data_IF_997898298096
#
_entry.id   IF_997898298096
#
_cell.length_a   1.000
_cell.length_b   1.000
_cell.length_c   1.000
_cell.angle_alpha   90.00
_cell.angle_beta   90.00
_cell.angle_gamma   90.00
#
_symmetry.space_group_name_H-M   'P 1'
#
loop_
_entity.id
_entity.type
_entity.pdbx_description
1 polymer ?
#
# COMPACT_ATOMS: atom_id res chain seq x y z
N UNK A 1 6.03 -7.36 10.53
CA UNK A 1 7.14 -6.85 9.59
C UNK A 1 8.09 -7.91 10.36
N UNK A 2 8.87 -8.51 9.14
CA UNK A 2 10.16 -9.32 9.39
C UNK A 2 11.28 -8.90 9.54
N UNK A 3 12.27 -8.95 10.62
CA UNK A 3 13.46 -7.80 10.23
C UNK A 3 14.39 -9.12 11.04
N UNK A 4 15.72 -8.58 10.23
CA UNK A 4 16.37 -9.31 10.17
C UNK A 4 18.11 -8.20 11.24
N UNK A 5 18.48 -8.93 11.95
CA UNK A 5 19.54 -8.13 12.99
C UNK A 5 20.85 -8.20 13.05
N UNK A 6 22.43 -7.85 12.95
CA UNK A 6 23.15 -8.22 12.70
C UNK A 6 24.28 -7.65 13.55
N UNK A 7 24.73 -8.77 14.73
CA UNK A 7 26.03 -8.22 15.70
C UNK A 7 26.81 -8.76 15.28
N UNK A 8 27.98 -7.92 15.60
CA UNK A 8 29.53 -8.04 15.30
C UNK A 8 30.26 -8.08 16.58
N UNK A 9 29.98 -7.46 17.62
CA UNK A 9 30.71 -7.84 19.25
C UNK A 9 29.05 -8.10 20.29
N UNK A 10 30.11 -8.70 21.16
CA UNK A 10 28.99 -8.48 22.44
C UNK A 10 28.49 -7.30 22.55
N UNK A 11 28.78 -6.21 22.54
CA UNK A 11 28.12 -4.97 23.09
C UNK A 11 26.87 -4.69 21.71
N UNK A 12 26.97 -5.10 20.05
CA UNK A 12 26.46 -5.45 19.98
C UNK A 12 25.21 -6.06 19.65
N UNK A 13 25.45 -7.29 20.43
CA UNK A 13 24.44 -8.46 20.70
C UNK A 13 23.72 -7.90 21.94
N UNK A 14 24.25 -7.38 23.18
CA UNK A 14 23.75 -6.56 23.81
C UNK A 14 22.40 -5.47 23.03
N UNK A 15 23.03 -4.75 22.26
CA UNK A 15 22.36 -3.31 21.58
C UNK A 15 21.09 -4.18 21.09
N UNK A 16 21.35 -5.34 20.10
CA UNK A 16 20.66 -5.81 19.37
C UNK A 16 19.20 -6.54 20.25
N UNK A 17 19.42 -7.07 20.92
CA UNK A 17 18.30 -7.64 22.17
C UNK A 17 17.04 -6.21 22.38
N UNK A 18 18.11 -4.86 22.76
CA UNK A 18 17.05 -3.78 23.44
C UNK A 18 16.19 -3.63 22.12
N UNK A 19 17.11 -3.48 20.74
CA UNK A 19 16.34 -3.03 19.79
C UNK A 19 14.92 -3.92 19.72
N UNK A 20 15.36 -5.46 19.66
CA UNK A 20 14.34 -6.42 19.71
C UNK A 20 12.91 -6.73 20.44
N UNK A 21 13.14 -5.75 22.01
CA UNK A 21 12.34 -5.65 23.22
C UNK A 21 11.61 -4.25 22.28
N UNK A 22 12.18 -3.74 21.75
CA UNK A 22 11.28 -2.35 21.23
C UNK A 22 10.61 -2.82 20.00
N UNK A 23 10.74 -3.54 19.36
CA UNK A 23 10.26 -4.25 17.92
C UNK A 23 9.46 -5.72 18.43
N UNK A 24 9.03 -5.73 19.50
CA UNK A 24 8.28 -6.82 20.11
C UNK A 24 6.79 -7.57 18.93
N UNK A 25 6.12 -6.31 18.50
CA UNK A 25 5.40 -6.74 17.76
C UNK A 25 6.10 -7.62 16.24
N UNK A 26 6.95 -7.35 15.87
CA UNK A 26 7.36 -7.83 14.55
C UNK A 26 8.06 -9.02 15.11
N UNK A 27 8.44 -9.97 13.77
CA UNK A 27 8.89 -11.43 13.92
C UNK A 27 11.07 -11.00 13.40
N UNK A 28 11.41 -10.95 14.64
CA UNK A 28 12.75 -10.82 14.68
C UNK A 28 13.53 -11.73 14.23
N UNK A 29 14.74 -11.97 13.75
CA UNK A 29 15.67 -12.83 13.46
C UNK A 29 16.60 -11.92 13.98
N UNK A 30 17.73 -12.88 14.67
CA UNK A 30 19.35 -12.21 15.14
C UNK A 30 20.75 -12.96 15.21
N UNK A 31 21.42 -12.26 13.87
CA UNK A 31 22.63 -13.05 13.55
C UNK A 31 24.24 -12.49 14.37
N UNK A 32 24.84 -13.46 14.94
CA UNK A 32 25.89 -12.82 15.31
C UNK A 32 27.16 -13.23 14.79
N UNK A 33 28.37 -12.77 14.79
CA UNK A 33 29.74 -13.36 14.17
C UNK A 33 29.70 -14.67 14.97
N UNK A 34 30.48 -15.81 14.42
CA UNK A 34 30.54 -17.69 15.25
C UNK A 34 31.24 -17.23 16.71
N UNK A 35 32.38 -16.73 16.24
CA UNK A 35 32.95 -16.44 17.43
C UNK A 35 32.96 -15.84 18.74
N UNK A 36 31.39 -15.05 18.60
CA UNK A 36 31.02 -14.84 19.75
C UNK A 36 30.01 -15.76 20.49
N UNK A 37 29.17 -16.94 19.93
CA UNK A 37 28.95 -17.96 20.33
C UNK A 37 27.67 -17.58 21.82
N UNK A 38 26.92 -15.93 20.83
CA UNK A 38 25.90 -15.37 21.67
C UNK A 38 24.60 -16.14 21.45
N UNK A 39 23.96 -16.50 22.73
CA UNK A 39 22.83 -17.20 23.17
C UNK A 39 21.49 -16.26 22.58
N UNK A 40 20.89 -17.15 21.76
CA UNK A 40 19.32 -16.22 21.24
C UNK A 40 20.03 -16.07 19.64
N UNK A 41 21.34 -16.09 19.28
CA UNK A 41 21.39 -15.32 17.82
C UNK A 41 22.06 -16.66 17.28
N UNK A 42 21.43 -16.46 15.53
CA UNK A 42 22.00 -17.56 14.84
C UNK A 42 23.67 -17.13 14.24
N UNK A 43 24.00 -18.23 13.80
CA UNK A 43 25.54 -18.21 13.54
C UNK A 43 25.66 -17.65 12.02
N UNK A 44 26.46 -16.30 12.19
CA UNK A 44 26.19 -15.44 10.79
C UNK A 44 27.30 -15.84 9.29
N UNK A 45 26.78 -16.77 8.87
CA UNK A 45 27.07 -17.39 7.47
C UNK A 45 27.23 -15.97 6.37
N UNK A 46 27.87 -15.82 5.48
CA UNK A 46 28.17 -15.23 4.08
C UNK A 46 26.84 -14.94 3.24
N UNK A 47 26.29 -16.38 2.96
CA UNK A 47 25.29 -16.30 2.55
C UNK A 47 23.35 -15.75 2.95
N UNK A 48 23.99 -15.32 4.45
CA UNK A 48 22.53 -14.95 5.78
C UNK A 48 22.15 -13.59 4.96
N UNK A 49 23.43 -12.27 4.40
CA UNK A 49 22.75 -11.06 3.80
C UNK A 49 22.42 -11.32 2.34
N UNK A 50 22.64 -12.18 1.57
CA UNK A 50 21.85 -12.33 0.13
C UNK A 50 20.28 -13.20 0.89
N UNK A 51 20.28 -13.84 1.57
CA UNK A 51 19.03 -14.20 2.00
C UNK A 51 17.65 -13.55 2.75
N UNK A 52 18.56 -12.88 3.66
CA UNK A 52 17.63 -11.72 4.67
C UNK A 52 17.00 -10.44 3.67
N UNK A 53 18.15 -9.95 2.46
CA UNK A 53 17.96 -9.11 1.57
C UNK A 53 16.94 -9.45 1.05
N UNK A 54 16.59 -10.38 0.66
CA UNK A 54 15.66 -11.19 -0.49
C UNK A 54 14.12 -11.36 0.09
N UNK A 55 14.36 -11.87 1.56
CA UNK A 55 13.07 -11.54 2.14
C UNK A 55 12.58 -11.65 3.38
N UNK A 56 13.32 -10.31 4.07
CA UNK A 56 13.00 -9.66 5.47
C UNK A 56 12.44 -8.28 4.88
N UNK A 57 11.78 -7.80 5.44
CA UNK A 57 10.94 -6.12 4.83
C UNK A 57 12.58 -4.94 5.74
N UNK A 58 12.97 -5.67 6.63
CA UNK A 58 14.13 -4.87 7.11
C UNK A 58 15.41 -5.27 7.79
N UNK A 59 16.19 -4.88 7.51
CA UNK A 59 18.12 -5.41 7.77
C UNK A 59 17.88 -4.43 8.98
N UNK A 60 18.67 -4.83 10.05
CA UNK A 60 19.16 -3.51 11.25
C UNK A 60 20.55 -4.34 11.02
N UNK A 61 22.18 -3.11 11.06
CA UNK A 61 23.30 -3.56 11.27
C UNK A 61 23.51 -2.55 12.28
N UNK A 62 24.19 -3.92 13.69
CA UNK A 62 24.49 -2.86 14.85
C UNK A 62 25.94 -2.93 14.98
N UNK A 63 26.28 -1.88 14.60
CA UNK A 63 27.89 -1.32 13.68
C UNK A 63 28.14 -0.43 13.07
N UNK A 64 29.37 -0.39 12.28
CA UNK A 64 29.86 0.20 11.40
C UNK A 64 28.66 0.68 10.19
N UNK A 65 28.93 1.81 9.71
CA UNK A 65 27.88 1.73 8.39
C UNK A 65 28.45 0.96 7.55
N UNK A 66 29.78 0.97 7.06
CA UNK A 66 31.06 0.45 6.29
C UNK A 66 30.23 -1.01 6.26
N UNK A 67 30.46 -2.02 7.17
CA UNK A 67 30.16 -2.94 6.91
C UNK A 67 28.39 -3.22 6.67
N UNK A 68 27.78 -2.70 6.77
CA UNK A 68 26.33 -2.67 6.67
C UNK A 68 26.62 -2.76 4.54
N UNK A 69 26.81 -1.62 4.53
CA UNK A 69 26.95 -0.66 3.37
C UNK A 69 27.78 -1.96 1.92
N UNK A 70 29.12 -2.82 2.37
CA UNK A 70 29.76 -3.82 1.90
C UNK A 70 28.88 -4.75 1.50
N UNK A 71 28.13 -5.16 2.75
CA UNK A 71 27.31 -6.69 2.94
C UNK A 71 25.85 -6.32 2.11
N UNK A 72 25.74 -5.33 1.67
CA UNK A 72 24.50 -5.36 0.95
C UNK A 72 24.79 -4.20 -0.15
N UNK A 73 25.82 -4.10 -0.53
CA UNK A 73 25.86 -3.44 -1.92
C UNK A 73 26.00 -4.93 -3.39
N UNK A 74 26.07 -5.83 -3.20
CA UNK A 74 25.84 -6.84 -4.19
C UNK A 74 24.47 -7.39 -4.83
N UNK A 75 23.41 -6.49 -3.86
CA UNK A 75 22.40 -7.08 -3.86
C UNK A 75 21.08 -6.16 -4.02
N UNK A 76 21.61 -4.49 -4.43
CA UNK A 76 21.03 -3.32 -4.15
C UNK A 76 19.94 -4.20 -6.20
N UNK A 77 19.00 -3.67 -5.98
CA UNK A 77 18.02 -3.81 -7.35
C UNK A 77 17.07 -2.42 -7.25
N UNK A 78 16.77 -1.79 -6.81
CA UNK A 78 15.49 -0.79 -6.86
C UNK A 78 15.16 -0.41 -5.43
N UNK A 79 15.02 1.10 -5.49
CA UNK A 79 14.25 1.43 -4.23
C UNK A 79 12.58 1.38 -4.08
N UNK A 80 12.23 0.52 -4.54
CA UNK A 80 10.93 0.25 -4.72
C UNK A 80 10.56 -1.50 -4.47
N UNK A 81 11.77 -2.18 -4.27
CA UNK A 81 11.76 -3.50 -3.68
C UNK A 81 12.76 -3.80 -2.60
N UNK A 82 13.70 -3.29 -2.96
CA UNK A 82 14.91 -3.24 -1.83
C UNK A 82 14.28 -2.77 -0.16
N UNK A 83 14.69 -3.75 0.95
CA UNK A 83 14.33 -4.10 2.04
C UNK A 83 14.74 -2.72 2.75
N UNK A 84 14.26 -2.32 3.84
CA UNK A 84 14.36 -0.55 4.45
C UNK A 84 16.02 -1.65 5.38
N UNK A 85 17.35 -0.44 5.19
CA UNK A 85 18.28 -0.91 5.40
C UNK A 85 18.38 0.11 6.75
N UNK A 86 19.05 -0.32 8.04
CA UNK A 86 19.51 0.98 9.33
C UNK A 86 20.90 0.24 9.78
N UNK A 87 21.61 1.36 10.38
CA UNK A 87 23.00 0.93 11.01
C UNK A 87 22.40 1.38 12.60
N UNK A 88 22.95 1.09 13.39
CA UNK A 88 22.80 1.80 14.44
C UNK A 88 24.22 1.42 15.44
N UNK A 89 24.46 2.15 15.66
CA UNK A 89 26.10 1.98 16.58
C UNK A 89 25.76 1.03 18.00
N UNK A 90 26.83 1.17 18.46
CA UNK A 90 26.96 -0.09 19.51
C UNK A 90 26.55 0.51 20.95
N UNK A 91 26.55 1.93 21.03
CA UNK A 91 26.16 2.58 21.85
C UNK A 91 24.90 2.75 21.90
N UNK A 92 24.13 2.50 20.76
CA UNK A 92 22.73 3.49 20.33
C UNK A 92 22.94 5.07 20.22
N UNK A 93 23.86 5.27 19.91
CA UNK A 93 23.79 6.90 19.87
C UNK A 93 23.06 7.49 18.42
N UNK A 94 23.18 6.90 17.39
CA UNK A 94 22.31 7.03 16.31
C UNK A 94 22.02 5.68 15.53
N UNK A 95 20.71 6.07 15.20
CA UNK A 95 20.03 5.12 14.04
C UNK A 95 20.13 5.97 13.02
N UNK A 96 20.52 5.09 12.10
CA UNK A 96 20.81 5.76 10.65
C UNK A 96 19.99 5.17 9.64
N UNK A 97 19.31 5.40 8.57
CA UNK A 97 18.54 4.40 7.90
C UNK A 97 19.55 4.81 6.88
N UNK A 98 20.03 3.46 5.71
CA UNK A 98 20.83 3.80 4.52
C UNK A 98 20.43 3.04 3.55
N UNK A 99 19.18 2.93 3.21
CA UNK A 99 18.06 2.55 1.92
C UNK A 99 17.20 2.14 2.26
N UNK A 100 16.62 2.92 1.27
CA UNK A 100 14.25 2.59 1.79
C UNK A 100 14.04 3.69 1.92
N UNK A 101 14.67 4.68 2.24
CA UNK A 101 13.96 5.69 3.54
C UNK A 101 12.63 5.52 3.25
N UNK A 102 11.96 5.73 2.30
CA UNK A 102 10.60 6.26 2.47
C UNK A 102 9.48 5.61 1.90
N UNK A 103 9.75 4.73 0.51
CA UNK A 103 8.74 3.61 0.12
C UNK A 103 9.27 2.54 0.92
N UNK A 104 10.14 1.66 1.11
CA UNK A 104 11.00 1.00 2.52
C UNK A 104 10.63 1.29 3.80
N UNK A 105 10.12 2.35 4.08
CA UNK A 105 9.91 3.00 5.61
C UNK A 105 10.90 2.85 6.44
N UNK A 106 12.74 2.80 6.06
CA UNK A 106 13.42 3.31 7.09
C UNK A 106 13.55 3.98 8.06
N UNK A 107 13.19 5.65 7.03
CA UNK A 107 12.99 6.63 8.10
C UNK A 107 12.36 6.87 9.23
N UNK A 108 11.16 5.91 9.66
CA UNK A 108 9.80 6.15 9.66
C UNK A 108 10.53 5.17 11.15
N UNK A 109 11.30 4.13 10.52
CA UNK A 109 11.75 2.59 11.20
C UNK A 109 13.23 3.50 12.37
N UNK A 110 13.66 4.56 11.61
CA UNK A 110 14.93 5.01 12.16
C UNK A 110 14.16 5.76 13.42
N UNK A 111 13.29 6.72 13.10
CA UNK A 111 12.75 7.79 13.79
C UNK A 111 11.97 7.02 14.97
N UNK A 112 11.47 5.49 15.22
CA UNK A 112 10.77 4.98 16.07
C UNK A 112 11.25 3.98 16.91
N UNK A 113 12.72 3.66 16.16
CA UNK A 113 13.73 3.40 16.64
C UNK A 113 14.49 3.97 17.70
N UNK A 114 15.00 5.36 17.25
CA UNK A 114 15.65 6.38 17.96
C UNK A 114 14.90 6.50 19.43
N UNK A 115 13.56 7.41 19.21
CA UNK A 115 12.66 7.72 20.26
C UNK A 115 12.50 6.79 21.51
N UNK A 116 12.62 5.39 20.79
CA UNK A 116 12.21 4.25 21.99
C UNK A 116 14.11 3.90 22.70
N UNK A 117 14.93 4.43 22.06
CA UNK A 117 16.10 3.92 22.38
C UNK A 117 16.82 4.93 23.35
N UNK A 118 16.34 6.25 23.04
CA UNK A 118 17.16 7.52 23.54
C UNK A 118 18.12 7.76 22.35
N UNK A 119 17.67 7.65 21.35
CA UNK A 119 18.69 8.25 20.24
C UNK A 119 18.46 9.09 19.39
N UNK A 120 19.44 9.49 18.44
CA UNK A 120 19.31 10.07 17.36
C UNK A 120 19.01 9.45 15.86
N UNK A 121 17.83 9.66 15.15
CA UNK A 121 17.62 9.36 13.93
C UNK A 121 18.54 10.56 13.67
N UNK A 122 19.27 9.54 12.51
CA UNK A 122 20.25 10.74 11.43
C UNK A 122 19.50 10.70 9.93
N UNK A 123 18.16 11.54 9.56
CA UNK A 123 17.50 11.43 8.81
C UNK A 123 18.75 12.28 7.39
N UNK A 124 18.45 12.00 6.01
CA UNK A 124 19.36 12.92 5.42
C UNK A 124 18.93 12.77 4.17
N UNK A 125 17.30 12.51 3.87
CA UNK A 125 16.69 12.82 2.64
C UNK A 125 16.04 13.87 3.01
N UNK A 126 15.98 14.58 1.69
CA UNK A 126 15.92 16.59 1.80
C UNK A 126 14.69 16.90 1.40
N UNK A 127 13.50 15.68 1.27
CA UNK A 127 12.25 16.43 1.59
C UNK A 127 11.99 15.88 3.49
N UNK A 128 12.33 15.29 3.91
CA UNK A 128 12.24 14.59 5.55
C UNK A 128 13.36 16.44 6.18
N UNK A 129 14.52 16.40 6.01
CA UNK A 129 15.31 17.17 6.33
C UNK A 129 14.75 19.00 6.00
N UNK A 130 13.68 19.17 5.22
CA UNK A 130 13.26 20.81 5.28
C UNK A 130 11.29 20.19 5.24
N UNK A 131 11.12 19.58 5.87
CA UNK A 131 9.82 19.73 6.21
C UNK A 131 8.40 19.01 4.74
N UNK A 132 9.31 18.72 4.11
CA UNK A 132 8.49 18.99 2.65
C UNK A 132 7.71 17.83 2.63
N UNK A 133 6.64 17.50 2.00
CA UNK A 133 5.71 16.31 1.33
C UNK A 133 6.20 15.07 0.75
N UNK A 134 6.60 14.14 1.30
CA UNK A 134 7.07 13.03 0.28
C UNK A 134 6.00 11.99 -0.38
N UNK A 135 5.45 12.31 -1.45
CA UNK A 135 4.10 11.54 -1.96
C UNK A 135 4.33 9.99 -1.79
N UNK A 136 5.64 9.63 -2.29
CA UNK A 136 5.73 8.70 -2.24
C UNK A 136 5.56 7.24 -0.95
N UNK A 137 6.03 8.55 0.03
CA UNK A 137 6.10 7.68 1.60
C UNK A 137 4.71 7.57 2.36
N UNK A 138 4.28 8.80 1.72
CA UNK A 138 2.90 9.00 2.13
C UNK A 138 1.77 8.23 1.37
N UNK A 139 1.97 7.63 0.15
CA UNK A 139 1.69 6.82 -0.35
C UNK A 139 1.30 5.82 -0.36
N UNK A 140 2.66 4.69 0.15
CA UNK A 140 2.95 3.65 0.69
C UNK A 140 2.17 3.58 2.21
N UNK A 141 2.60 4.00 3.02
CA UNK A 141 1.97 4.45 4.42
C UNK A 141 0.46 4.31 4.06
N UNK A 142 -0.26 4.66 3.42
CA UNK A 142 -1.87 4.50 2.90
C UNK A 142 -2.33 3.62 2.45
N UNK A 143 -1.51 3.00 1.67
CA UNK A 143 -1.90 1.69 0.72
C UNK A 143 -2.31 2.31 -0.76
N UNK A 144 -1.60 3.60 -1.04
CA UNK A 144 -2.19 3.93 -2.29
C UNK A 144 -1.48 3.29 -3.73
N UNK A 145 -1.57 3.19 -4.90
CA UNK A 145 -0.91 3.27 -5.98
C UNK A 145 -0.42 4.50 -6.78
N UNK A 146 1.06 4.74 -6.56
CA UNK A 146 1.15 5.41 -7.48
C UNK A 146 1.16 5.61 -9.17
N UNK A 147 1.21 6.26 -9.77
CA UNK A 147 0.48 6.04 -11.23
C UNK A 147 1.85 6.16 -11.86
N UNK A 148 2.66 7.33 -11.46
CA UNK A 148 4.37 6.92 -12.19
C UNK A 148 5.62 7.64 -11.32
N UNK A 149 6.64 6.70 -10.80
CA UNK A 149 7.46 7.20 -10.18
C UNK A 149 8.25 7.89 -10.80
N UNK A 150 8.12 8.10 -12.01
CA UNK A 150 9.08 9.47 -12.43
C UNK A 150 8.33 10.54 -12.34
N UNK A 151 7.20 10.53 -12.53
CA UNK A 151 6.49 12.01 -11.78
C UNK A 151 6.28 12.20 -10.12
N UNK A 152 6.60 11.49 -9.63
CA UNK A 152 6.87 11.15 -8.08
C UNK A 152 8.22 11.77 -7.72
N UNK A 153 9.06 11.52 -8.54
CA UNK A 153 10.45 12.24 -8.51
C UNK A 153 10.55 13.71 -8.98
N UNK A 154 9.83 14.03 -9.73
CA UNK A 154 9.63 15.46 -10.29
C UNK A 154 9.03 15.79 -9.41
N UNK A 155 7.69 15.54 -8.74
CA UNK A 155 7.09 16.04 -7.30
C UNK A 155 7.94 16.25 -6.01
N UNK A 156 9.01 15.06 -5.84
CA UNK A 156 10.19 15.64 -4.77
C UNK A 156 11.39 15.83 -4.74
N UNK A 157 11.50 16.60 -6.17
CA UNK A 157 12.14 17.62 -6.80
C UNK A 157 11.56 19.25 -6.75
N UNK A 158 10.61 19.44 -6.84
CA UNK A 158 9.90 20.53 -7.17
C UNK A 158 9.43 21.10 -5.91
N UNK A 159 8.74 20.20 -5.18
CA UNK A 159 8.62 20.55 -4.08
C UNK A 159 9.50 21.25 -2.85
N UNK A 160 10.75 20.99 -3.17
CA UNK A 160 11.96 21.50 -2.82
C UNK A 160 12.22 23.08 -2.90
N UNK A 161 11.39 23.79 -3.89
CA UNK A 161 11.80 25.25 -4.67
C UNK A 161 10.70 25.29 -4.64
N UNK A 162 9.60 25.21 -4.83
CA UNK A 162 8.11 25.21 -5.12
C UNK A 162 7.07 24.77 -4.36
N UNK A 163 5.81 25.82 -3.94
CA UNK A 163 4.80 24.68 -3.82
C UNK A 163 3.92 23.88 -4.78
N UNK A 164 3.58 23.14 -4.24
CA UNK A 164 2.97 21.66 -5.47
C UNK A 164 1.72 21.89 -4.93
N UNK A 165 0.41 22.00 -6.60
CA UNK A 165 -0.71 21.91 -6.26
C UNK A 165 -1.58 20.60 -5.68
N UNK A 166 -2.21 20.41 -4.89
CA UNK A 166 -2.84 18.79 -4.43
C UNK A 166 -4.36 19.48 -5.01
N UNK A 167 -4.89 18.44 -5.40
CA UNK A 167 -6.66 18.05 -5.48
C UNK A 167 -6.45 16.79 -5.22
N UNK A 168 -8.48 16.39 -4.61
CA UNK A 168 -8.42 15.50 -3.48
C UNK A 168 -9.87 15.36 -4.03
N UNK A 169 -9.90 13.60 -4.00
CA UNK A 169 -11.51 13.40 -4.25
C UNK A 169 -12.36 13.44 -2.91
N UNK A 170 -11.54 13.67 -1.47
CA UNK A 170 -11.90 13.08 -1.02
C UNK A 170 -11.64 14.26 0.64
N UNK A 171 -12.45 14.34 1.73
CA UNK A 171 -12.01 15.54 2.72
C UNK A 171 -10.40 14.86 2.94
N UNK A 172 -10.25 16.14 3.42
CA UNK A 172 -8.63 16.50 4.05
C UNK A 172 -9.32 16.66 5.11
N UNK A 173 -8.48 16.12 6.06
CA UNK A 173 -8.36 16.23 7.47
C UNK A 173 -6.99 16.72 8.01
N UNK A 174 -7.18 17.97 8.44
CA UNK A 174 -6.04 18.64 9.50
C UNK A 174 -5.39 19.22 8.26
N UNK A 175 -3.95 19.78 8.42
CA UNK A 175 -3.29 20.99 7.66
C UNK A 175 -2.51 20.16 6.91
N UNK A 176 -2.43 21.21 5.64
CA UNK A 176 -1.43 20.54 4.32
C UNK A 176 -0.30 20.36 4.99
N UNK A 177 0.39 18.87 4.51
CA UNK A 177 2.06 19.36 4.41
C UNK A 177 2.59 20.01 3.88
N UNK A 178 3.96 20.22 4.58
CA UNK A 178 4.87 21.37 3.70
C UNK A 178 5.28 20.97 2.33
N UNK A 179 4.87 22.58 1.47
CA UNK A 179 4.89 22.77 0.27
C UNK A 179 3.82 21.78 -0.44
N UNK A 180 2.82 21.80 -0.32
CA UNK A 180 1.84 21.40 -0.46
C UNK A 180 0.51 22.75 0.01
N UNK A 181 0.15 22.66 -1.78
CA UNK A 181 -1.19 23.98 -1.87
C UNK A 181 -2.15 23.37 -2.99
N UNK A 182 -3.61 23.73 -1.95
CA UNK A 182 -4.94 23.17 -2.88
C UNK A 182 -4.97 23.96 -4.21
N UNK A 183 -4.49 23.53 -5.19
CA UNK A 183 -5.30 24.59 -6.47
C UNK A 183 -5.62 23.55 -7.71
N UNK A 184 -6.32 23.62 -8.55
CA UNK A 184 -6.78 23.57 -9.41
C UNK A 184 -5.95 23.06 -10.59
N UNK A 185 -5.31 24.12 -10.58
CA UNK A 185 -4.12 24.48 -12.39
C UNK A 185 -2.89 24.44 -11.80
N UNK A 186 -2.21 24.39 -12.74
CA UNK A 186 -0.48 24.29 -12.43
C UNK A 186 0.32 23.09 -13.89
N UNK A 187 1.43 23.20 -13.96
CA UNK A 187 2.28 22.71 -14.74
C UNK A 187 2.27 21.21 -14.31
N UNK A 188 2.54 20.87 -13.24
CA UNK A 188 2.93 19.48 -11.91
C UNK A 188 2.32 19.40 -10.62
N UNK A 189 0.98 18.88 -10.56
CA UNK A 189 0.18 18.58 -9.37
C UNK A 189 0.00 16.68 -8.93
N UNK A 190 -0.26 16.82 -8.07
CA UNK A 190 -0.68 15.46 -7.24
C UNK A 190 -2.64 15.69 -7.22
N UNK A 191 -2.88 14.25 -7.45
CA UNK A 191 -4.07 13.98 -7.38
C UNK A 191 -4.25 12.69 -6.53
N UNK A 192 -5.35 13.07 -5.63
CA UNK A 192 -5.72 11.96 -4.11
C UNK A 192 -7.21 11.43 -4.70
N UNK A 193 -7.03 10.48 -5.17
CA UNK A 193 -8.43 9.38 -5.57
C UNK A 193 -8.58 8.94 -6.56
N UNK A 194 -9.86 8.32 -6.71
CA UNK A 194 -10.34 7.11 -7.52
C UNK A 194 -10.47 6.88 -8.96
N UNK A 195 -10.51 8.43 -9.37
CA UNK A 195 -10.97 8.73 -10.81
C UNK A 195 -9.43 8.82 -11.52
N UNK A 196 -9.91 9.20 -13.10
CA UNK A 196 -8.55 8.86 -14.17
C UNK A 196 -8.46 10.65 -13.94
N UNK A 197 -8.96 11.43 -13.55
CA UNK A 197 -8.51 12.61 -13.79
C UNK A 197 -7.30 13.58 -14.08
N UNK A 198 -7.23 14.00 -14.87
CA UNK A 198 -5.58 14.81 -15.08
C UNK A 198 -5.78 16.19 -15.15
N UNK A 199 -5.93 17.05 -13.81
CA UNK A 199 -6.07 18.54 -13.81
C UNK A 199 -4.75 19.41 -14.23
N UNK A 200 -3.96 18.75 -14.10
CA UNK A 200 -2.04 19.13 -14.23
C UNK A 200 -2.03 18.83 -15.68
N UNK A 201 -0.86 19.83 -16.56
CA UNK A 201 -0.25 18.99 -17.47
C UNK A 201 0.89 17.37 -17.12
N UNK A 202 1.14 17.31 -16.14
CA UNK A 202 1.89 16.73 -15.28
C UNK A 202 0.96 16.03 -14.08
N UNK A 203 0.06 15.46 -14.55
CA UNK A 203 -0.75 14.25 -13.05
C UNK A 203 0.36 13.64 -12.48
N UNK A 204 0.52 13.71 -11.05
CA UNK A 204 1.01 12.55 -10.36
C UNK A 204 -0.47 12.07 -9.54
N UNK A 205 -0.99 10.78 -9.84
CA UNK A 205 -2.14 10.36 -9.13
C UNK A 205 -1.55 9.15 -8.07
N UNK A 206 -2.06 9.67 -6.39
CA UNK A 206 -2.32 8.84 -5.78
C UNK A 206 -3.69 8.13 -5.59
N UNK A 207 -4.14 6.92 -5.38
CA UNK A 207 -4.72 6.11 -5.93
C UNK A 207 -5.08 4.68 -4.81
N UNK A 208 -6.24 5.51 -3.73
CA UNK A 208 -5.63 4.30 -2.43
C UNK A 208 -7.39 3.21 -3.11
N UNK A 209 -7.31 2.34 -2.20
CA UNK A 209 -8.12 0.86 -3.03
C UNK A 209 -9.18 1.42 -2.05
N UNK A 210 -9.97 1.52 -2.60
CA UNK A 210 -11.88 2.08 -2.02
C UNK A 210 -12.61 1.54 -2.95
N UNK A 211 -12.84 0.89 -4.37
CA UNK A 211 -13.85 0.89 -5.00
C UNK A 211 -13.94 -0.27 -5.01
N UNK A 212 -15.40 -1.18 -4.43
CA UNK A 212 -15.82 -2.09 -4.19
C UNK A 212 -16.91 -2.61 -6.23
N UNK A 213 -16.26 -3.24 -6.21
CA UNK A 213 -16.80 -3.94 -7.63
C UNK A 213 -17.97 -5.00 -7.06
N UNK A 214 -19.12 -4.37 -7.45
CA UNK A 214 -20.16 -5.31 -7.48
C UNK A 214 -20.26 -6.00 -8.51
N UNK A 215 -20.68 -7.50 -8.73
CA UNK A 215 -20.79 -8.14 -10.03
C UNK A 215 -21.74 -9.49 -10.25
N UNK A 216 -22.80 -10.03 -10.81
CA UNK A 216 -23.89 -11.14 -11.10
C UNK A 216 -23.05 -11.15 -12.46
N UNK A 217 -22.85 -12.52 -12.31
CA UNK A 217 -22.93 -13.23 -14.35
C UNK A 217 -23.88 -14.58 -13.74
N UNK A 218 -24.02 -15.03 -15.16
CA UNK A 218 -24.73 -16.28 -15.88
C UNK A 218 -23.55 -17.05 -15.23
N UNK A 219 -23.87 -18.64 -15.01
CA UNK A 219 -23.63 -19.74 -14.51
C UNK A 219 -22.07 -20.03 -15.98
N UNK A 220 -21.11 -20.12 -16.05
CA UNK A 220 -20.05 -20.84 -17.14
C UNK A 220 -19.91 -19.55 -17.79
N UNK A 221 -20.16 -18.39 -17.13
CA UNK A 221 -19.61 -16.92 -17.90
C UNK A 221 -18.00 -16.97 -17.90
N UNK A 222 -17.45 -16.86 -19.29
CA UNK A 222 -16.23 -17.19 -19.66
C UNK A 222 -15.47 -15.85 -19.00
N UNK A 223 -13.99 -15.57 -18.47
CA UNK A 223 -13.00 -14.69 -17.68
C UNK A 223 -12.69 -13.48 -18.75
N UNK A 224 -12.86 -13.34 -19.59
CA UNK A 224 -12.81 -12.87 -20.71
C UNK A 224 -13.62 -11.26 -20.76
N UNK A 225 -15.28 -12.08 -21.02
CA UNK A 225 -16.39 -11.63 -20.75
C UNK A 225 -16.59 -10.72 -19.76
N UNK A 226 -16.46 -11.35 -18.34
CA UNK A 226 -16.49 -10.55 -16.94
C UNK A 226 -15.11 -9.35 -17.18
N UNK A 227 -14.09 -9.57 -17.42
CA UNK A 227 -12.84 -8.69 -17.27
C UNK A 227 -13.13 -7.78 -18.46
N UNK A 228 -13.98 -7.51 -19.74
CA UNK A 228 -14.30 -7.08 -19.95
C UNK A 228 -15.40 -6.17 -19.97
N UNK A 229 -16.46 -6.88 -19.02
CA UNK A 229 -17.54 -5.76 -18.50
C UNK A 229 -17.08 -5.03 -17.26
N UNK A 230 -16.58 -5.43 -16.44
CA UNK A 230 -15.86 -4.64 -15.81
C UNK A 230 -14.73 -3.33 -16.43
N UNK A 231 -13.71 -3.97 -17.03
CA UNK A 231 -13.69 -2.65 -17.67
C UNK A 231 -13.75 -1.66 -18.77
N UNK A 232 -14.95 -2.09 -19.26
CA UNK A 232 -15.68 -1.03 -19.63
C UNK A 232 -16.45 -0.42 -18.99
N UNK A 233 -17.11 -0.76 -18.16
CA UNK A 233 -17.96 0.04 -16.53
C UNK A 233 -16.86 1.24 -15.76
N UNK A 234 -15.39 0.66 -15.44
CA UNK A 234 -14.46 2.10 -14.85
C UNK A 234 -13.92 2.49 -16.00
N UNK A 235 -14.00 2.36 -16.92
CA UNK A 235 -13.52 3.48 -18.70
C UNK A 235 -14.65 4.49 -18.81
N UNK A 236 -15.69 4.23 -18.74
CA UNK A 236 -17.07 4.61 -18.89
C UNK A 236 -17.17 5.58 -17.85
N UNK A 237 -16.83 5.83 -16.45
CA UNK A 237 -16.58 6.31 -15.42
C UNK A 237 -15.53 6.66 -15.28
N UNK A 238 -14.64 6.95 -15.77
CA UNK A 238 -13.11 7.62 -15.70
C UNK A 238 -12.73 7.16 -14.22
N UNK A 239 -12.59 5.82 -13.51
CA UNK A 239 -12.52 5.05 -12.53
C UNK A 239 -11.55 4.49 -12.76
N UNK A 240 -9.81 4.58 -11.72
CA UNK A 240 -8.45 3.55 -12.13
C UNK A 240 -8.86 2.45 -11.76
N UNK A 241 -8.55 1.53 -12.37
CA UNK A 241 -8.60 0.05 -11.82
C UNK A 241 -7.70 -0.14 -10.79
N UNK A 242 -6.48 0.71 -10.40
CA UNK A 242 -5.90 0.39 -9.11
C UNK A 242 -6.44 0.98 -7.81
N UNK A 243 -7.86 1.75 -7.80
CA UNK A 243 -8.73 1.79 -6.77
C UNK A 243 -9.10 0.55 -6.46
N UNK A 244 -9.26 -0.15 -7.22
CA UNK A 244 -10.36 -1.45 -7.09
C UNK A 244 -9.95 -2.45 -5.63
N UNK A 245 -10.49 -2.18 -5.06
CA UNK A 245 -10.32 -3.13 -3.32
C UNK A 245 -10.87 -4.36 -3.54
N UNK A 246 -11.72 -4.85 -4.24
CA UNK A 246 -12.03 -6.16 -4.42
C UNK A 246 -13.41 -6.10 -5.16
N UNK A 247 -13.62 -7.56 -5.38
CA UNK A 247 -15.15 -8.01 -5.89
C UNK A 247 -15.87 -8.46 -4.93
N UNK A 248 -17.23 -8.23 -5.11
CA UNK A 248 -18.24 -8.39 -4.45
C UNK A 248 -19.88 -9.17 -5.22
N UNK A 249 -19.80 -10.56 -4.62
CA UNK A 249 -21.06 -11.25 -5.38
C UNK A 249 -21.65 -11.83 -4.67
N UNK A 250 -23.00 -12.75 -4.73
CA UNK A 250 -23.69 -13.63 -3.69
C UNK A 250 -22.84 -14.73 -3.62
N UNK A 251 -22.90 -15.82 -2.47
CA UNK A 251 -22.33 -17.01 -2.17
C UNK A 251 -22.47 -18.12 -3.69
N UNK A 252 -23.73 -18.20 -4.34
CA UNK A 252 -24.18 -18.97 -5.44
C UNK A 252 -22.83 -18.96 -6.34
N UNK A 253 -22.45 -17.35 -6.24
CA UNK A 253 -21.35 -17.83 -7.03
C UNK A 253 -19.23 -18.07 -6.84
N UNK A 254 -19.51 -18.46 -5.86
CA UNK A 254 -18.10 -19.03 -4.88
C UNK A 254 -17.47 -20.18 -5.69
N UNK A 255 -18.15 -21.09 -6.54
CA UNK A 255 -17.59 -21.83 -7.28
C UNK A 255 -17.18 -21.63 -8.95
N UNK A 256 -18.11 -20.22 -9.80
CA UNK A 256 -17.86 -19.62 -10.90
C UNK A 256 -16.28 -19.34 -11.64
N UNK A 257 -15.73 -20.24 -12.22
CA UNK A 257 -14.44 -20.59 -12.22
C UNK A 257 -14.21 -19.07 -13.38
N UNK A 258 -15.57 -18.65 -14.26
CA UNK A 258 -14.55 -17.45 -14.78
C UNK A 258 -14.61 -15.95 -13.98
N UNK A 259 -15.14 -16.05 -12.78
CA UNK A 259 -15.14 -15.16 -11.76
C UNK A 259 -13.90 -15.33 -11.10
N UNK A 260 -13.80 -16.32 -10.56
CA UNK A 260 -12.42 -16.26 -9.84
C UNK A 260 -11.14 -16.22 -10.91
N UNK A 261 -11.24 -16.48 -12.18
CA UNK A 261 -10.07 -16.67 -12.89
C UNK A 261 -9.78 -14.68 -12.82
N UNK A 262 -10.52 -14.30 -13.25
CA UNK A 262 -10.74 -12.76 -13.63
C UNK A 262 -10.16 -12.31 -12.53
N UNK A 263 -10.82 -12.75 -11.07
CA UNK A 263 -10.52 -11.81 -10.20
C UNK A 263 -8.69 -12.33 -9.51
N UNK A 264 -8.34 -13.22 -9.52
CA UNK A 264 -7.13 -14.02 -9.72
C UNK A 264 -6.11 -13.22 -10.72
N UNK A 265 -6.39 -13.11 -11.82
CA UNK A 265 -5.44 -12.23 -12.52
C UNK A 265 -5.41 -10.74 -12.42
N UNK A 266 -5.86 -10.13 -11.87
CA UNK A 266 -5.96 -8.64 -11.16
C UNK A 266 -5.68 -8.62 -9.95
N UNK A 267 -5.45 -9.69 -9.22
CA UNK A 267 -5.17 -9.42 -7.87
C UNK A 267 -6.75 -9.03 -6.81
N UNK A 268 -7.93 -9.17 -7.63
CA UNK A 268 -8.98 -8.51 -6.56
C UNK A 268 -9.06 -9.44 -5.70
N UNK A 269 -9.27 -8.91 -4.64
CA UNK A 269 -9.90 -10.04 -2.90
C UNK A 269 -11.67 -10.40 -3.39
N UNK A 270 -12.23 -11.46 -3.33
CA UNK A 270 -13.19 -11.86 -3.63
C UNK A 270 -13.95 -12.02 -2.21
N UNK A 271 -15.17 -11.24 -2.18
CA UNK A 271 -16.02 -12.17 -1.00
C UNK A 271 -17.45 -11.88 -1.46
N UNK A 272 -18.25 -12.67 -0.74
CA UNK A 272 -19.65 -13.71 -1.27
C UNK A 272 -19.85 -13.21 0.20
N UNK A 273 -21.52 -12.55 -0.20
CA UNK A 273 -22.40 -12.76 0.21
C UNK A 273 -23.40 -13.49 0.19
N UNK A 274 -24.37 -13.93 1.68
CA UNK A 274 -25.55 -14.33 1.30
C UNK A 274 -26.59 -13.70 1.19
N UNK A 275 -27.86 -14.43 0.21
CA UNK A 275 -28.88 -13.52 -0.17
C UNK A 275 -29.57 -12.99 1.71
N UNK A 276 -29.41 -13.37 2.15
CA UNK A 276 -29.89 -12.93 3.75
C UNK A 276 -29.48 -11.28 3.86
N UNK A 277 -28.07 -11.58 3.66
CA UNK A 277 -27.18 -10.44 3.95
C UNK A 277 -27.10 -9.28 2.86
N UNK A 278 -27.75 -9.56 1.50
CA UNK A 278 -27.88 -8.74 0.53
C UNK A 278 -28.98 -7.96 0.81
N UNK A 279 -30.19 -8.50 1.25
CA UNK A 279 -31.41 -8.04 1.27
C UNK A 279 -31.21 -6.49 2.23
N UNK A 280 -30.52 -7.34 3.57
CA UNK A 280 -30.13 -6.30 4.51
C UNK A 280 -29.95 -4.91 4.37
N UNK A 281 -28.73 -4.94 3.13
CA UNK A 281 -28.45 -3.73 2.69
C UNK A 281 -29.49 -2.96 2.39
N UNK A 282 -29.09 -1.66 3.18
CA UNK A 282 -30.30 -0.55 3.23
C UNK A 282 -29.96 0.34 1.78
N UNK A 283 -31.04 0.73 1.33
CA UNK A 283 -30.98 1.79 -0.16
C UNK A 283 -31.94 1.84 -1.07
N UNK A 284 -32.02 2.13 -2.26
CA UNK A 284 -33.30 1.83 -3.18
C UNK A 284 -32.18 1.85 -4.55
N UNK A 285 -32.13 0.15 -5.40
CA UNK A 285 -31.41 -0.57 -5.92
C UNK A 285 -32.53 -0.99 -7.28
N UNK A 286 -31.76 -1.08 -8.15
CA UNK A 286 -32.51 -1.85 -9.77
C UNK A 286 -32.48 -3.18 -9.31
N UNK A 287 -33.69 -3.64 -8.75
CA UNK A 287 -34.16 -4.93 -8.94
C UNK A 287 -34.78 -5.24 -10.46
N UNK A 288 -34.41 -6.67 -9.95
CA UNK A 288 -34.96 -7.41 -11.33
C UNK A 288 -35.68 -8.77 -10.73
N UNK A 289 -37.23 -8.88 -11.27
CA UNK A 289 -38.14 -10.32 -11.18
C UNK A 289 -37.00 -11.56 -11.29
N UNK A 290 -36.48 -11.61 -12.61
CA UNK A 290 -36.17 -12.80 -12.68
C UNK A 290 -34.71 -13.25 -11.66
N UNK A 291 -34.01 -11.91 -11.39
CA UNK A 291 -32.76 -12.20 -10.47
C UNK A 291 -33.23 -12.59 -9.23
N UNK A 292 -34.53 -11.58 -8.40
CA UNK A 292 -35.59 -12.35 -7.46
C UNK A 292 -35.46 -13.42 -7.34
N UNK A 293 -36.04 -14.39 -8.49
CA UNK A 293 -36.85 -15.87 -8.65
C UNK A 293 -35.44 -16.62 -8.58
N UNK A 294 -34.30 -16.00 -9.18
CA UNK A 294 -33.25 -17.12 -8.86
C UNK A 294 -31.99 -16.86 -7.95
N UNK A 295 -32.08 -16.33 -7.16
CA UNK A 295 -31.05 -15.54 -6.01
C UNK A 295 -32.14 -15.31 -4.81
N UNK A 296 -33.06 -15.39 -4.60
CA UNK A 296 -33.53 -14.39 -3.49
C UNK A 296 -33.69 -13.26 -2.78
N UNK A 297 -32.47 -12.22 -3.81
CA UNK A 297 -32.83 -11.02 -3.82
C UNK A 297 -32.67 -10.41 -4.99
N UNK A 298 -33.32 -9.14 -5.32
CA UNK A 298 -33.97 -8.30 -6.66
C UNK A 298 -32.38 -7.46 -7.21
N UNK A 299 -31.58 -7.57 -6.67
CA UNK A 299 -30.21 -7.24 -7.01
C UNK A 299 -29.04 -7.56 -6.61
N UNK A 300 -27.77 -8.33 -6.52
CA UNK A 300 -26.77 -8.65 -6.12
C UNK A 300 -25.91 -7.35 -6.69
N UNK A 301 -25.44 -7.24 -7.73
CA UNK A 301 -24.31 -6.33 -7.88
C UNK A 301 -24.05 -5.25 -7.05
N UNK A 302 -25.05 -4.14 -6.75
CA UNK A 302 -25.19 -3.04 -6.63
C UNK A 302 -25.45 -3.51 -4.85
N UNK A 303 -26.29 -4.33 -4.19
CA UNK A 303 -26.37 -4.73 -3.13
C UNK A 303 -25.07 -5.00 -2.40
N UNK A 304 -24.20 -6.10 -2.93
CA UNK A 304 -22.81 -6.20 -3.19
C UNK A 304 -22.10 -5.09 -2.57
N UNK A 305 -22.03 -4.50 -3.65
CA UNK A 305 -20.77 -3.30 -3.44
C UNK A 305 -20.82 -2.18 -2.83
N UNK A 306 -22.69 -2.26 -2.38
CA UNK A 306 -22.88 -1.28 -1.00
C UNK A 306 -22.38 -1.83 0.07
N UNK A 307 -22.61 -2.83 0.18
CA UNK A 307 -22.48 -3.99 1.82
C UNK A 307 -21.02 -3.33 2.49
N UNK A 308 -21.14 -2.44 3.30
CA UNK A 308 -20.03 -1.76 4.23
C UNK A 308 -19.71 -0.64 3.03
N UNK A 309 -19.92 -0.18 1.89
CA UNK A 309 -19.39 1.14 1.18
C UNK A 309 -20.22 2.48 1.77
N UNK A 310 -20.06 3.59 1.68
CA UNK A 310 -20.38 5.20 1.57
C UNK A 310 -21.31 5.22 0.65
N UNK A 311 -20.82 5.16 -0.26
CA UNK A 311 -21.49 5.56 -1.78
C UNK A 311 -21.93 5.05 -3.05
N UNK A 312 -22.86 4.84 -3.58
CA UNK A 312 -23.06 4.27 -5.05
C UNK A 312 -22.31 4.90 -6.02
N UNK A 313 -21.08 4.59 -6.75
CA UNK A 313 -20.64 5.55 -7.77
C UNK A 313 -21.25 5.35 -9.01
N UNK A 314 -21.55 3.97 -9.95
CA UNK A 314 -21.86 3.55 -10.70
C UNK A 314 -23.03 2.62 -10.41
N UNK A 315 -24.47 2.67 -10.76
CA UNK A 315 -25.86 1.72 -10.62
C UNK A 315 -25.74 0.98 -11.33
N UNK A 316 -26.25 -0.46 -11.49
CA UNK A 316 -26.32 -1.36 -12.12
C UNK A 316 -26.13 -1.26 -14.08
N UNK A 317 -24.81 -1.87 -14.16
CA UNK A 317 -24.53 -2.08 -15.79
C UNK A 317 -24.88 -3.55 -16.31
N UNK A 318 -25.49 -3.55 -17.79
CA UNK A 318 -25.84 -5.29 -17.54
C UNK A 318 -25.13 -5.38 -19.39
N UNK A 319 -24.14 -6.03 -19.29
CA UNK A 319 -24.10 -6.10 -20.80
C UNK A 319 -23.43 -8.00 -20.75
N UNK A 320 -23.58 -8.56 -21.95
CA UNK A 320 -23.26 -10.32 -22.29
C UNK A 320 -23.60 -10.72 -20.82
N UNK A 321 -24.41 -10.89 -20.27
CA UNK A 321 -24.82 -11.68 -19.37
C UNK A 321 -24.12 -11.32 -18.17
N UNK A 322 -22.87 -10.31 -17.68
CA UNK A 322 -22.62 -9.75 -16.96
C UNK A 322 -23.20 -8.33 -16.23
N UNK A 323 -23.05 -8.00 -15.09
CA UNK A 323 -24.00 -7.35 -14.20
C UNK A 323 -23.11 -6.74 -13.65
N UNK A 324 -22.24 -5.57 -13.72
CA UNK A 324 -21.58 -4.68 -12.88
C UNK A 324 -22.50 -3.67 -12.29
N UNK A 325 -21.44 -2.97 -10.75
CA UNK A 325 -22.01 -1.95 -10.23
C UNK A 325 -20.72 -1.49 -9.74
N UNK A 326 -20.64 -0.33 -8.80
CA UNK A 326 -19.37 0.48 -8.51
C UNK A 326 -20.05 0.93 -7.22
N UNK A 327 -19.11 0.70 -5.83
CA UNK A 327 -19.52 1.50 -4.67
C UNK A 327 -18.21 2.30 -4.24
N UNK A 328 -17.64 2.99 -3.44
CA UNK A 328 -16.89 3.59 -2.75
C UNK A 328 -16.80 3.27 -1.35
N UNK A 329 -15.85 3.26 -0.82
CA UNK A 329 -15.60 3.26 0.73
C UNK A 329 -15.80 4.32 1.17
N UNK A 330 -15.85 4.90 2.34
CA UNK A 330 -15.24 6.27 3.53
C UNK A 330 -13.99 6.13 3.11
N UNK A 331 -14.02 7.27 2.54
CA UNK A 331 -11.92 7.21 3.33
C UNK A 331 -11.60 8.98 3.34
N UNK A 332 -10.66 9.16 3.56
CA UNK A 332 -10.23 10.31 4.40
C UNK A 332 -8.89 11.07 3.97
N UNK A 333 -8.02 12.19 3.74
CA UNK A 333 -6.95 12.01 3.47
C UNK A 333 -6.39 12.36 4.72
N UNK A 334 -5.19 12.15 5.56
CA UNK A 334 -4.34 12.51 6.56
C UNK A 334 -3.72 12.56 5.93
N UNK A 335 -2.71 13.45 6.98
CA UNK A 335 -0.67 13.87 6.41
C UNK A 335 -0.31 13.78 7.19
N UNK A 336 -0.94 13.55 8.85
CA UNK A 336 -0.33 13.58 10.20
C UNK A 336 -0.59 11.89 10.56
#
# INVERSE_FOLDING_TARGET
MKIAIFAYSHGGCAAARRVCAVLAEAETVCYAVPRLEEAGFLPLAKDIYRKSFSSMDALIFIGACGIAVREIAPYLASKKTDPAVLCIDEKMQFVIPLLSGHIGGANDLARRLAAALGASAVITTATDVNGKFAADAWAAKNGCAISSMLLAKKVAAEILEHDVPLVSDFPIKGALPGGIVEKTQGALGIVIGYCTKEPFTETLRLTPRVLRVGIGCRRGTAQETIEAAVAAVLSAHQLDPSAVKGVYSIDLKQQEAGLLAACAKHNWPTVFYTAEELRSVPGEFTDSPFVQEMTGVGNVCERAAMRGAAKLIVKKTAENGVTVAVAAEHWEVSFG
#
